data_IF_143433526011
#
_entry.id   IF_143433526011
#
_cell.length_a   1.000
_cell.length_b   1.000
_cell.length_c   1.000
_cell.angle_alpha   90.00
_cell.angle_beta   90.00
_cell.angle_gamma   90.00
#
_symmetry.space_group_name_H-M   'P 1'
#
loop_
_entity.id
_entity.type
_entity.pdbx_description
1 polymer ?
#
# COMPACT_ATOMS: atom_id res chain seq x y z
N UNK A 1 2.11 -2.91 -14.96
CA UNK A 1 2.69 -2.23 -13.40
C UNK A 1 2.82 -3.58 -12.51
N UNK A 2 4.58 -4.02 -12.40
CA UNK A 2 4.58 -5.08 -11.54
C UNK A 2 4.96 -4.92 -9.99
N UNK A 3 4.03 -5.10 -9.06
CA UNK A 3 4.09 -5.04 -7.49
C UNK A 3 4.82 -5.92 -6.89
N UNK A 4 5.78 -6.61 -6.45
CA UNK A 4 6.51 -7.37 -6.01
C UNK A 4 6.76 -7.38 -4.51
N UNK A 5 6.27 -7.98 -3.85
CA UNK A 5 6.10 -7.76 -1.96
C UNK A 5 6.51 -8.96 -2.01
N UNK A 6 7.23 -9.91 -0.49
CA UNK A 6 6.97 -10.85 0.11
C UNK A 6 6.79 -10.61 1.54
N UNK A 7 5.95 -11.84 1.66
CA UNK A 7 5.20 -11.06 3.44
C UNK A 7 5.14 -13.08 3.32
N UNK A 8 5.09 -13.29 4.77
CA UNK A 8 4.46 -14.02 5.37
C UNK A 8 3.16 -14.11 6.12
N UNK A 9 2.03 -15.07 5.42
CA UNK A 9 0.52 -14.79 5.89
C UNK A 9 0.17 -16.37 6.30
N UNK A 10 -0.83 -16.47 6.67
CA UNK A 10 -1.48 -17.79 7.21
C UNK A 10 -2.26 -18.25 5.66
N UNK A 11 -3.24 -17.06 5.97
CA UNK A 11 -4.17 -17.26 4.36
C UNK A 11 -3.68 -16.21 3.70
N UNK A 12 -3.63 -16.39 2.27
CA UNK A 12 -4.26 -15.15 1.38
C UNK A 12 -4.97 -15.42 0.25
N UNK A 13 -6.26 -14.60 0.10
CA UNK A 13 -7.45 -14.81 -0.65
C UNK A 13 -7.79 -13.18 -1.20
N UNK A 14 -8.10 -13.33 -2.92
CA UNK A 14 -8.15 -12.03 -3.83
C UNK A 14 -9.58 -12.32 -4.81
N UNK A 15 -10.30 -11.80 -4.50
CA UNK A 15 -11.62 -11.50 -5.58
C UNK A 15 -11.09 -10.16 -6.42
N UNK A 16 -11.82 -10.46 -7.60
CA UNK A 16 -11.65 -9.54 -8.45
C UNK A 16 -12.94 -8.68 -8.80
N UNK A 17 -12.83 -7.31 -8.81
CA UNK A 17 -13.91 -6.21 -8.73
C UNK A 17 -13.82 -5.67 -10.10
N UNK A 18 -15.22 -4.75 -10.05
CA UNK A 18 -15.13 -3.94 -11.15
C UNK A 18 -13.92 -2.99 -11.17
N UNK A 19 -13.76 -2.35 -12.69
CA UNK A 19 -12.64 -1.24 -12.87
C UNK A 19 -11.53 -1.88 -12.40
N UNK A 20 -11.18 -2.73 -12.83
CA UNK A 20 -9.53 -2.94 -12.57
C UNK A 20 -9.06 -2.62 -10.95
N UNK A 21 -9.84 -3.56 -9.93
CA UNK A 21 -9.87 -3.37 -8.27
C UNK A 21 -10.14 -4.83 -8.36
N UNK A 22 -9.19 -4.88 -6.88
CA UNK A 22 -9.34 -6.35 -6.19
C UNK A 22 -9.64 -6.30 -5.34
N UNK A 23 -10.11 -7.01 -3.91
CA UNK A 23 -9.78 -7.05 -2.68
C UNK A 23 -9.23 -8.73 -2.07
N UNK A 24 -8.38 -8.26 -1.29
CA UNK A 24 -7.70 -9.37 -0.95
C UNK A 24 -7.66 -9.55 0.66
N UNK A 25 -7.91 -10.53 1.40
CA UNK A 25 -7.65 -10.89 2.46
C UNK A 25 -6.60 -11.51 2.84
N UNK A 26 -6.19 -11.19 4.21
CA UNK A 26 -4.99 -11.44 4.31
C UNK A 26 -5.06 -11.94 6.33
N UNK A 27 -4.87 -13.42 6.50
CA UNK A 27 -4.47 -13.92 7.58
C UNK A 27 -3.16 -13.84 8.10
N UNK A 28 -2.64 -13.54 9.31
CA UNK A 28 -1.29 -13.86 9.92
C UNK A 28 -0.60 -12.90 9.66
N UNK A 29 -1.15 -11.71 9.18
CA UNK A 29 -0.41 -10.53 8.49
C UNK A 29 -0.11 -9.24 9.65
N UNK A 30 0.77 -8.93 10.23
CA UNK A 30 1.00 -7.66 10.77
C UNK A 30 0.39 -6.52 9.70
N UNK A 31 -0.37 -5.51 9.70
CA UNK A 31 -0.67 -4.56 9.13
C UNK A 31 -0.35 -2.93 8.64
N UNK A 32 0.56 -3.12 10.35
CA UNK A 32 1.90 -1.99 10.14
C UNK A 32 2.77 -1.94 9.21
N UNK A 33 3.55 -3.66 9.28
CA UNK A 33 4.49 -3.85 8.70
C UNK A 33 4.16 -4.11 7.28
N UNK A 34 2.64 -4.56 6.75
CA UNK A 34 2.83 -4.62 5.30
C UNK A 34 2.33 -3.02 4.74
N UNK A 35 2.01 -2.15 5.31
CA UNK A 35 1.82 -0.68 5.15
C UNK A 35 3.17 -0.62 4.97
N UNK A 36 4.44 -0.41 5.45
CA UNK A 36 5.45 -0.27 5.48
C UNK A 36 6.13 -0.48 4.75
N UNK A 37 6.46 -2.23 4.30
CA UNK A 37 6.62 -2.58 3.29
C UNK A 37 6.82 -2.27 1.78
N UNK A 38 5.23 -1.74 1.60
CA UNK A 38 4.59 -1.03 0.32
C UNK A 38 5.13 0.29 0.30
N UNK A 39 5.12 0.74 1.32
CA UNK A 39 5.12 2.20 0.83
C UNK A 39 6.80 2.59 1.06
N UNK A 40 8.00 1.35 1.69
CA UNK A 40 9.22 1.76 1.56
C UNK A 40 9.41 1.82 -0.35
N UNK A 41 8.49 0.86 -0.80
CA UNK A 41 8.48 0.50 -2.00
C UNK A 41 8.25 1.37 -3.30
N UNK A 42 7.72 2.26 -2.79
CA UNK A 42 7.37 3.64 -3.67
C UNK A 42 6.03 3.70 -3.96
N UNK A 43 5.60 2.83 -3.26
CA UNK A 43 3.68 2.13 -3.60
C UNK A 43 3.05 3.15 -2.65
N UNK A 44 1.92 3.31 -2.26
CA UNK A 44 0.97 3.69 -1.29
C UNK A 44 -0.21 2.66 -0.70
N UNK A 45 0.00 2.23 0.58
CA UNK A 45 -1.22 1.50 1.34
C UNK A 45 -1.59 2.46 2.42
N UNK A 46 -2.84 2.51 2.58
CA UNK A 46 -3.41 3.07 3.77
C UNK A 46 -4.47 2.28 4.63
N UNK A 47 -4.97 2.92 5.39
CA UNK A 47 -5.86 2.51 6.18
C UNK A 47 -7.09 3.27 5.72
N UNK A 48 -7.89 2.70 5.08
CA UNK A 48 -9.19 3.71 4.11
C UNK A 48 -10.44 3.63 5.22
N UNK A 49 -10.54 5.27 5.54
CA UNK A 49 -11.28 5.08 6.93
C UNK A 49 -12.63 5.40 6.15
N UNK A 50 -12.89 5.42 4.63
CA UNK A 50 -13.94 5.19 4.18
C UNK A 50 -13.72 5.56 2.81
N UNK A 51 -14.41 4.74 1.56
CA UNK A 51 -13.42 5.14 -0.17
C UNK A 51 -13.45 6.59 -0.19
N UNK A 52 -12.12 6.79 0.06
CA UNK A 52 -11.29 8.12 -0.43
C UNK A 52 -10.37 7.88 -1.38
N UNK A 53 -10.63 8.68 -2.36
CA UNK A 53 -8.95 8.67 -3.83
C UNK A 53 -7.81 9.48 -3.03
N UNK A 54 -7.08 8.05 -2.63
CA UNK A 54 -5.69 8.25 -2.46
C UNK A 54 -4.99 8.95 -3.33
N UNK A 55 -4.86 10.31 -2.71
CA UNK A 55 -3.72 11.16 -3.76
C UNK A 55 -2.17 11.02 -3.42
N UNK A 56 -1.88 10.19 -4.26
CA UNK A 56 -0.04 10.20 -4.31
C UNK A 56 0.62 11.51 -4.29
N UNK A 57 1.20 12.02 -3.01
CA UNK A 57 1.91 13.09 -3.81
C UNK A 57 3.18 12.97 -3.48
N UNK A 58 4.01 12.45 -4.80
CA UNK A 58 5.45 12.73 -4.61
C UNK A 58 5.68 13.85 -3.56
N UNK A 59 6.47 12.71 -2.11
CA UNK A 59 7.48 13.99 -1.67
C UNK A 59 8.88 14.27 -2.57
N UNK A 60 8.52 15.56 -3.18
CA UNK A 60 9.39 16.40 -3.69
C UNK A 60 10.70 16.34 -2.81
N UNK A 61 11.64 16.16 -2.48
CA UNK A 61 12.79 16.47 -1.53
C UNK A 61 12.31 17.71 -0.58
N UNK A 62 12.66 18.36 0.46
CA UNK A 62 12.48 19.12 1.00
C UNK A 62 13.40 19.70 1.20
N UNK A 63 14.14 20.65 0.18
CA UNK A 63 15.65 21.48 0.04
C UNK A 63 15.57 22.44 1.02
N UNK A 64 15.63 22.02 2.38
CA UNK A 64 16.09 23.05 3.56
C UNK A 64 17.40 23.15 3.04
N UNK A 65 17.24 24.45 2.39
CA UNK A 65 18.64 25.02 1.85
C UNK A 65 18.54 26.75 2.46
N UNK A 66 19.20 26.80 3.74
CA UNK A 66 19.78 27.54 4.10
C UNK A 66 20.13 28.76 3.61
N UNK A 67 19.85 29.81 3.37
CA UNK A 67 20.38 31.68 3.60
C UNK A 67 19.35 32.65 2.98
#
# INVERSE_FOLDING_TARGET
MKISLSVEADSVSAMALNMGRIIVEIDGIVLTELIDAVNCNGYSLCIGSEPRAIIVGTSELRRDEHL
#
